data_IF_155676953216
#
_entry.id   IF_155676953216
#
_cell.length_a   1.000
_cell.length_b   1.000
_cell.length_c   1.000
_cell.angle_alpha   90.00
_cell.angle_beta   90.00
_cell.angle_gamma   90.00
#
_symmetry.space_group_name_H-M   'P 1'
#
loop_
_entity.id
_entity.type
_entity.pdbx_description
1 polymer ?
#
# COMPACT_ATOMS: atom_id res chain seq x y z
N UNK A 1 3.49 0.63 -4.27
CA UNK A 1 2.93 0.89 -2.88
C UNK A 1 1.25 1.96 -2.70
N UNK A 2 0.66 1.23 -1.95
CA UNK A 2 -0.31 2.35 -1.54
C UNK A 2 -0.63 2.85 0.31
N UNK A 3 0.06 4.15 0.19
CA UNK A 3 0.41 4.24 1.69
C UNK A 3 -0.36 5.10 2.48
N UNK A 4 -1.09 5.02 3.41
CA UNK A 4 -2.19 6.13 4.26
C UNK A 4 -1.23 7.30 4.22
N UNK A 5 -1.89 8.68 4.01
CA UNK A 5 -0.98 9.96 4.41
C UNK A 5 -2.38 10.42 4.93
N UNK A 6 -1.92 11.09 6.38
CA UNK A 6 -3.10 11.78 7.15
C UNK A 6 -2.16 12.42 8.25
N UNK A 7 -2.96 13.55 9.17
CA UNK A 7 -2.48 14.10 10.23
C UNK A 7 -0.91 13.49 11.19
N UNK A 8 -1.44 12.34 11.48
CA UNK A 8 -0.49 11.53 12.37
C UNK A 8 0.63 10.62 11.60
N UNK A 9 0.98 11.07 10.33
CA UNK A 9 1.99 10.90 9.41
C UNK A 9 3.38 11.03 9.87
N UNK A 10 4.23 10.44 9.70
CA UNK A 10 5.83 11.09 10.13
C UNK A 10 6.14 11.32 9.17
N UNK A 11 7.22 12.31 9.32
CA UNK A 11 7.18 13.18 7.89
C UNK A 11 8.70 12.47 7.59
N UNK A 12 9.21 11.66 8.21
CA UNK A 12 10.32 10.79 8.16
C UNK A 12 9.79 9.57 6.57
N UNK A 13 8.64 9.37 6.96
CA UNK A 13 8.20 8.50 5.76
C UNK A 13 8.06 8.29 4.61
N UNK A 14 7.83 10.03 4.58
CA UNK A 14 8.29 10.62 2.74
C UNK A 14 9.24 10.10 2.35
N UNK A 15 10.97 10.75 3.57
CA UNK A 15 12.19 10.47 2.66
C UNK A 15 12.74 9.19 2.53
N UNK A 16 11.73 7.67 3.82
CA UNK A 16 11.91 6.57 3.19
C UNK A 16 11.06 6.23 1.57
N UNK A 17 10.22 6.62 1.67
CA UNK A 17 9.36 6.32 0.52
C UNK A 17 10.23 7.15 -0.85
N UNK A 18 10.47 7.75 -0.74
CA UNK A 18 11.02 8.49 -2.13
C UNK A 18 12.65 7.43 -2.49
N UNK A 19 12.99 6.84 -1.53
CA UNK A 19 14.72 6.62 -1.34
C UNK A 19 13.89 4.99 -2.13
N UNK A 20 12.88 4.56 -1.96
CA UNK A 20 12.54 3.19 -2.69
C UNK A 20 12.11 3.69 -4.12
N UNK A 21 11.65 5.00 -4.28
CA UNK A 21 11.39 5.13 -5.71
C UNK A 21 12.89 5.60 -6.64
N UNK A 22 13.83 6.03 -5.77
CA UNK A 22 15.22 6.01 -6.41
C UNK A 22 15.50 4.69 -6.83
N UNK A 23 15.34 3.67 -6.07
CA UNK A 23 15.85 2.34 -7.03
C UNK A 23 15.45 2.08 -8.12
N UNK A 24 14.21 2.76 -8.56
CA UNK A 24 14.14 2.89 -9.82
C UNK A 24 15.12 2.96 -11.16
N UNK A 25 16.07 3.95 -10.91
CA UNK A 25 17.26 4.25 -11.52
C UNK A 25 18.11 3.42 -12.12
N UNK A 26 18.64 2.38 -11.05
CA UNK A 26 19.44 0.95 -11.02
C UNK A 26 18.40 -0.45 -11.24
N UNK A 27 16.94 0.06 -11.49
CA UNK A 27 16.21 -1.69 -11.67
C UNK A 27 16.72 -2.03 -13.59
N UNK A 28 16.77 -3.11 -13.95
CA UNK A 28 17.36 -3.43 -15.34
C UNK A 28 15.93 -2.63 -16.13
N UNK A 29 16.67 -2.00 -17.09
CA UNK A 29 15.56 -1.11 -18.08
C UNK A 29 15.18 -1.92 -19.12
N UNK A 30 15.22 -3.04 -19.17
CA UNK A 30 15.24 -4.66 -20.66
C UNK A 30 15.71 -5.78 -20.39
N UNK A 31 14.87 -6.93 -20.75
CA UNK A 31 15.38 -8.38 -20.72
C UNK A 31 14.28 -9.48 -20.59
N UNK A 32 14.23 -10.60 -20.76
CA UNK A 32 13.71 -11.27 -21.50
C UNK A 32 11.79 -11.60 -20.04
N UNK A 33 12.10 -11.08 -19.37
CA UNK A 33 11.11 -11.19 -18.39
C UNK A 33 10.28 -9.44 -18.40
N UNK A 34 10.65 -8.70 -18.83
CA UNK A 34 10.33 -7.65 -18.60
C UNK A 34 10.83 -6.27 -17.15
N UNK A 35 10.60 -4.90 -17.17
CA UNK A 35 11.49 -3.92 -16.20
C UNK A 35 10.24 -4.22 -15.57
N UNK A 36 11.02 -4.38 -14.00
CA UNK A 36 9.91 -4.02 -12.92
C UNK A 36 10.31 -2.66 -12.34
N UNK A 37 9.25 -1.96 -11.79
CA UNK A 37 9.06 -0.28 -11.06
C UNK A 37 8.39 -0.62 -9.84
N UNK A 38 8.84 0.58 -9.26
CA UNK A 38 8.20 1.07 -7.90
C UNK A 38 7.26 1.93 -8.26
N UNK A 39 6.41 2.09 -8.07
CA UNK A 39 4.89 3.33 -7.83
C UNK A 39 4.56 3.18 -6.44
N UNK A 40 5.12 4.61 -6.07
CA UNK A 40 4.09 4.83 -4.24
C UNK A 40 3.23 6.07 -5.03
N UNK A 41 1.88 5.73 -4.18
CA UNK A 41 0.84 6.66 -4.12
C UNK A 41 0.63 6.83 -2.90
N UNK A 42 0.28 8.05 -2.23
CA UNK A 42 -0.66 8.47 -1.15
C UNK A 42 -1.37 8.71 -1.14
N UNK A 43 -2.48 7.85 -0.08
CA UNK A 43 -4.06 7.75 0.35
C UNK A 43 -4.40 8.48 1.05
N UNK A 44 -5.14 9.98 1.27
CA UNK A 44 -5.46 10.50 1.94
C UNK A 44 -7.15 10.51 1.88
N UNK A 45 -7.89 9.78 3.35
CA UNK A 45 -9.18 9.54 3.47
C UNK A 45 -10.06 11.26 3.69
N UNK A 46 -10.87 11.34 2.69
CA UNK A 46 -11.06 12.60 2.88
C UNK A 46 -12.29 12.84 3.93
N UNK A 47 -12.34 14.12 4.66
CA UNK A 47 -13.05 14.47 5.87
C UNK A 47 -13.58 15.99 5.89
N UNK A 48 -14.36 16.16 6.77
CA UNK A 48 -15.08 17.24 6.72
C UNK A 48 -14.49 18.10 8.27
N UNK A 49 -14.72 19.37 8.11
CA UNK A 49 -14.48 19.87 9.50
C UNK A 49 -14.51 19.40 10.71
N UNK A 50 -15.96 18.83 10.92
CA UNK A 50 -16.08 18.31 11.78
C UNK A 50 -15.55 16.52 12.19
N UNK A 51 -15.71 15.49 11.07
CA UNK A 51 -14.64 14.74 11.31
C UNK A 51 -13.92 14.76 11.68
N UNK A 52 -12.76 15.84 10.82
CA UNK A 52 -11.19 16.14 11.75
C UNK A 52 -11.40 16.26 13.31
N UNK A 53 -12.12 16.96 13.97
CA UNK A 53 -12.27 17.11 15.19
C UNK A 53 -12.00 15.31 16.14
N UNK A 54 -12.62 14.36 15.33
CA UNK A 54 -12.14 13.40 16.08
C UNK A 54 -10.45 12.41 15.44
N UNK A 55 -9.94 12.62 16.64
CA UNK A 55 -8.32 12.20 16.57
C UNK A 55 -8.50 10.93 16.00
N UNK A 56 -7.39 10.32 15.19
CA UNK A 56 -6.89 8.92 14.58
C UNK A 56 -8.14 8.75 13.98
N UNK A 57 -9.27 9.27 13.49
CA UNK A 57 -10.37 8.53 12.82
C UNK A 57 -10.27 9.09 10.90
N UNK A 58 -9.39 9.47 10.40
CA UNK A 58 -9.37 9.58 8.60
C UNK A 58 -8.08 9.20 8.36
N UNK A 59 -8.02 7.47 8.70
CA UNK A 59 -6.55 6.75 8.41
C UNK A 59 -7.55 5.46 7.16
N UNK A 60 -6.37 5.42 6.52
CA UNK A 60 -6.52 4.14 5.39
C UNK A 60 -6.14 2.83 6.49
N UNK A 61 -6.31 1.91 6.96
CA UNK A 61 -5.54 1.47 7.76
C UNK A 61 -5.68 -0.19 7.38
N UNK A 62 -5.81 -0.43 6.09
CA UNK A 62 -5.50 -1.70 5.64
C UNK A 62 -4.10 -1.96 5.72
N UNK A 63 -4.13 -3.74 6.17
CA UNK A 63 -2.73 -4.56 5.79
C UNK A 63 -2.85 -5.69 4.70
N UNK A 64 -2.98 -5.28 3.43
CA UNK A 64 -2.89 -6.37 2.49
C UNK A 64 -1.64 -6.22 1.49
N UNK A 65 -1.67 -7.40 1.16
CA UNK A 65 -0.80 -7.36 -0.83
C UNK A 65 -1.67 -8.44 -1.10
N UNK A 66 -1.57 -7.84 -2.63
CA UNK A 66 -2.34 -9.13 -3.34
C UNK A 66 -1.03 -8.75 -4.30
N UNK A 67 -1.30 -9.90 -5.34
CA UNK A 67 0.26 -10.46 -6.37
C UNK A 67 -0.95 -11.20 -7.62
N UNK A 68 -0.46 -11.71 -8.63
CA UNK A 68 -1.15 -12.28 -9.80
C UNK A 68 -1.48 -13.57 -9.23
N UNK A 69 -1.04 -14.50 -7.93
CA UNK A 69 -1.42 -15.99 -7.58
C UNK A 69 -2.11 -15.61 -6.15
N UNK A 70 -1.88 -14.68 -5.53
CA UNK A 70 -2.18 -14.61 -3.53
C UNK A 70 -2.88 -13.49 -3.31
N UNK A 71 -3.10 -13.86 -2.84
CA UNK A 71 -3.68 -12.21 -1.83
C UNK A 71 -3.66 -12.57 -0.27
N UNK A 72 -2.77 -11.91 0.19
CA UNK A 72 -2.35 -11.76 2.29
C UNK A 72 -3.40 -10.41 2.60
N UNK A 73 -4.04 -10.80 3.40
CA UNK A 73 -4.54 -9.55 4.90
C UNK A 73 -4.08 -10.28 6.01
N UNK A 74 -3.54 -9.50 6.90
CA UNK A 74 -3.15 -9.40 7.90
C UNK A 74 -2.95 -8.06 9.21
N UNK A 75 -2.79 -8.24 10.41
CA UNK A 75 -2.49 -7.39 11.33
C UNK A 75 -1.56 -6.24 11.27
N UNK A 76 -0.21 -6.83 10.71
CA UNK A 76 1.06 -6.41 10.95
C UNK A 76 1.06 -5.64 9.99
N UNK A 77 1.86 -4.03 10.00
CA UNK A 77 1.88 -2.87 9.31
C UNK A 77 3.40 -3.63 8.52
N UNK A 78 4.02 -3.31 7.23
CA UNK A 78 5.45 -3.25 6.67
C UNK A 78 5.80 -2.19 7.36
N UNK A 79 6.33 -2.45 8.26
CA UNK A 79 7.06 -1.38 8.27
C UNK A 79 8.28 -2.53 9.63
N UNK A 80 9.55 -2.48 9.41
CA UNK A 80 10.67 -3.50 10.25
C UNK A 80 10.52 -3.64 11.44
N UNK A 81 10.09 -2.83 12.91
CA UNK A 81 9.45 -2.97 13.63
C UNK A 81 8.70 -4.34 13.87
N UNK A 82 7.95 -3.78 12.88
CA UNK A 82 6.39 -5.29 12.93
C UNK A 82 6.97 -6.46 12.88
N UNK A 83 8.40 -6.70 12.08
CA UNK A 83 8.94 -8.21 11.79
C UNK A 83 10.07 -8.44 13.23
N UNK A 84 10.35 -8.08 14.10
CA UNK A 84 11.41 -8.17 15.08
C UNK A 84 10.48 -7.89 16.28
N UNK A 85 9.61 -6.91 16.63
CA UNK A 85 8.93 -6.98 17.77
C UNK A 85 7.36 -6.81 18.46
N UNK A 86 6.71 -7.68 17.08
CA UNK A 86 5.38 -7.71 16.99
C UNK A 86 4.93 -8.81 16.70
N UNK A 87 3.67 -9.32 17.27
CA UNK A 87 3.17 -10.69 17.30
C UNK A 87 2.00 -10.30 16.23
N UNK A 88 2.15 -10.89 14.92
CA UNK A 88 0.58 -10.56 14.46
C UNK A 88 -0.13 -11.71 13.61
N UNK A 89 -0.92 -11.94 13.36
CA UNK A 89 -2.00 -13.02 12.29
C UNK A 89 -2.21 -12.40 10.89
N UNK A 90 -1.76 -13.60 10.07
CA UNK A 90 -2.36 -13.32 8.86
C UNK A 90 -3.28 -14.51 8.27
N UNK A 91 -3.48 -14.21 6.63
CA UNK A 91 -4.40 -15.47 6.32
C UNK A 91 -3.53 -15.06 4.91
N UNK A 92 -3.41 -16.18 4.39
CA UNK A 92 -2.61 -16.23 2.74
C UNK A 92 -3.69 -16.78 1.69
N UNK A 93 -4.67 -16.41 0.84
CA UNK A 93 -5.45 -17.27 -0.24
C UNK A 93 -4.87 -17.22 -1.23
N UNK A 94 -5.27 -18.30 -1.94
CA UNK A 94 -5.21 -18.37 -3.38
C UNK A 94 -6.98 -18.66 -4.36
N UNK A 95 -6.77 -17.84 -5.33
CA UNK A 95 -8.25 -18.51 -6.17
C UNK A 95 -7.83 -19.43 -7.66
N UNK A 96 -8.79 -20.07 -7.98
CA UNK A 96 -8.69 -21.09 -8.70
C UNK A 96 -9.75 -20.27 -10.02
N UNK A 97 -9.28 -20.57 -11.28
CA UNK A 97 -10.10 -19.64 -12.25
C UNK A 97 -10.28 -18.69 -12.86
N UNK A 98 -9.14 -17.66 -11.85
CA UNK A 98 -8.98 -16.41 -11.75
C UNK A 98 -10.42 -15.00 -11.29
N UNK A 99 -11.36 -16.35 -10.41
CA UNK A 99 -12.78 -15.29 -10.46
C UNK A 99 -12.50 -16.14 -8.99
N UNK A 100 -12.30 -15.01 -7.68
CA UNK A 100 -12.36 -14.67 -6.30
C UNK A 100 -11.36 -14.05 -5.59
N UNK A 101 -11.42 -14.30 -4.50
CA UNK A 101 -11.05 -13.58 -3.51
C UNK A 101 -9.65 -12.78 -3.69
N UNK A 102 -8.82 -13.42 -4.38
CA UNK A 102 -7.42 -12.62 -5.21
C UNK A 102 -7.87 -11.57 -6.00
N UNK A 103 -8.92 -11.61 -6.95
CA UNK A 103 -9.56 -10.92 -7.64
C UNK A 103 -10.22 -9.38 -6.90
N UNK A 104 -11.00 -9.97 -6.23
CA UNK A 104 -12.07 -9.08 -5.30
C UNK A 104 -10.79 -8.14 -4.73
N UNK A 105 -9.78 -8.84 -3.90
CA UNK A 105 -9.02 -7.75 -3.50
C UNK A 105 -8.06 -7.12 -4.47
N UNK A 106 -7.59 -7.43 -5.54
CA UNK A 106 -7.31 -6.64 -6.70
C UNK A 106 -8.09 -5.62 -7.12
N UNK A 107 -9.52 -5.93 -7.39
CA UNK A 107 -10.61 -4.72 -7.23
C UNK A 107 -10.64 -3.99 -6.38
N UNK A 108 -10.69 -4.06 -5.25
CA UNK A 108 -10.33 -3.16 -3.95
C UNK A 108 -9.27 -2.31 -4.08
N UNK A 109 -7.75 -2.69 -4.23
CA UNK A 109 -6.66 -2.29 -4.50
C UNK A 109 -6.84 -1.02 -5.89
N UNK A 110 -7.11 -2.32 -6.99
CA UNK A 110 -7.38 -0.27 -8.05
C UNK A 110 -8.52 0.16 -7.86
N UNK A 111 -9.36 -0.04 -6.88
CA UNK A 111 -10.75 1.16 -6.88
C UNK A 111 -9.97 2.40 -5.98
N UNK A 112 -9.19 1.58 -4.85
CA UNK A 112 -8.36 2.91 -3.97
C UNK A 112 -7.26 3.58 -4.59
N UNK A 113 -6.64 2.38 -5.50
CA UNK A 113 -5.24 2.88 -6.17
C UNK A 113 -5.70 4.17 -7.40
N UNK A 114 -6.53 3.92 -7.94
CA UNK A 114 -7.44 4.59 -9.00
C UNK A 114 -8.26 5.92 -8.90
N UNK A 115 -8.47 6.29 -7.33
CA UNK A 115 -9.73 7.15 -6.65
C UNK A 115 -8.64 8.76 -6.53
N UNK A 116 -9.80 9.32 -6.91
CA UNK A 116 -9.03 11.41 -6.66
C UNK A 116 -8.46 10.71 -5.10
N UNK A 117 -8.34 9.75 -4.29
CA UNK A 117 -7.99 10.39 -2.86
C UNK A 117 -6.37 9.49 -3.23
N UNK A 118 -5.83 9.31 -3.78
CA UNK A 118 -4.47 8.62 -4.09
C UNK A 118 -3.67 9.80 -5.19
N UNK A 119 -2.78 10.30 -4.58
CA UNK A 119 -1.67 11.30 -4.92
C UNK A 119 -0.43 10.40 -5.30
N UNK A 120 0.02 10.65 -6.87
CA UNK A 120 1.51 9.90 -6.88
C UNK A 120 2.20 11.02 -5.97
N UNK A 121 3.33 9.89 -5.69
CA UNK A 121 4.61 10.46 -4.81
C UNK A 121 6.16 10.57 -6.10
N UNK A 122 5.98 11.67 -6.08
CA UNK A 122 7.52 11.63 -6.70
C UNK A 122 8.62 11.73 -6.42
N UNK A 123 9.79 11.68 -6.79
CA UNK A 123 11.10 11.85 -6.36
C UNK A 123 11.28 13.53 -6.15
#
# INVERSE_FOLDING_TARGET
>A
LLVSHWDHSRAEELAFLRSLLAINDGLPKGGYRGGGRISVRLFTVPSSAEQSKISFARVNHNKYMVTDRAAYVGTSNWAGDYFISTAGVGVSMTSRDGKGVVQQLQDVFDRDWNSRYAADLTL
#
